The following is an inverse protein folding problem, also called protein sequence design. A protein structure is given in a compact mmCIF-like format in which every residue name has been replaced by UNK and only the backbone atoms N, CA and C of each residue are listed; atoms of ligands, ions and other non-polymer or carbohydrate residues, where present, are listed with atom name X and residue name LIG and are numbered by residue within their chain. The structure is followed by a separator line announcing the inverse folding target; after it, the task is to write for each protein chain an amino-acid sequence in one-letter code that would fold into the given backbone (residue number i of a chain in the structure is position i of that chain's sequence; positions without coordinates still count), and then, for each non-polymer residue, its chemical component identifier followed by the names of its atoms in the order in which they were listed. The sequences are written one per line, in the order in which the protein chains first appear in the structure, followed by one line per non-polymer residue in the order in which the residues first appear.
data_IF_640238461473
#
_entry.id   IF_640238461473
#
_cell.length_a   1.000
_cell.length_b   1.000
_cell.length_c   1.000
_cell.angle_alpha   90.00
_cell.angle_beta   90.00
_cell.angle_gamma   90.00
#
_symmetry.space_group_name_H-M   'P 1'
#
loop_
_entity.id
_entity.type
_entity.pdbx_description
1 polymer ?
#
# COMPACT_ATOMS: atom_id res chain seq x y z
N UNK A 1 -28.44 -2.44 13.93
CA UNK A 1 -27.57 -3.14 12.54
C UNK A 1 -26.19 -3.31 13.47
N UNK A 2 -25.55 -4.61 13.18
CA UNK A 2 -24.24 -5.13 13.74
C UNK A 2 -23.16 -4.55 12.89
N UNK A 3 -22.52 -3.62 14.41
CA UNK A 3 -20.87 -3.12 14.00
C UNK A 3 -19.92 -4.21 14.14
N UNK A 4 -18.98 -4.15 13.06
CA UNK A 4 -17.98 -4.91 12.56
C UNK A 4 -16.84 -4.45 13.61
N UNK A 5 -16.23 -5.34 14.58
CA UNK A 5 -15.72 -5.21 15.95
C UNK A 5 -14.39 -5.89 15.88
N UNK A 6 -13.85 -5.68 14.45
CA UNK A 6 -12.14 -5.95 13.99
C UNK A 6 -12.40 -7.75 14.18
N UNK A 7 -10.65 -8.15 13.92
CA UNK A 7 -10.62 -9.00 13.97
C UNK A 7 -10.57 -10.37 14.97
N UNK A 8 -10.45 -9.67 16.05
CA UNK A 8 -10.44 -10.32 17.77
C UNK A 8 -12.03 -10.60 17.69
N UNK A 9 -12.82 -11.07 17.15
CA UNK A 9 -14.37 -11.59 17.10
C UNK A 9 -14.78 -11.98 16.29
N UNK A 10 -15.86 -13.23 16.40
CA UNK A 10 -16.22 -13.64 15.33
C UNK A 10 -16.71 -13.47 14.34
N UNK A 11 -16.81 -12.03 14.14
CA UNK A 11 -17.48 -11.03 13.35
C UNK A 11 -16.37 -10.56 12.20
N UNK A 12 -15.24 -10.42 13.22
CA UNK A 12 -13.81 -10.60 12.41
C UNK A 12 -13.34 -12.03 11.28
N UNK A 13 -14.13 -13.12 11.50
CA UNK A 13 -13.72 -14.03 10.64
C UNK A 13 -14.29 -13.68 9.39
N UNK A 14 -14.13 -14.62 7.98
CA UNK A 14 -14.83 -14.79 6.71
C UNK A 14 -16.23 -15.36 7.29
N UNK A 15 -16.45 -15.85 8.14
CA UNK A 15 -17.74 -16.55 8.76
C UNK A 15 -18.38 -15.74 9.14
N UNK A 16 -17.64 -15.13 9.56
CA UNK A 16 -18.62 -13.37 10.78
C UNK A 16 -19.28 -12.05 9.99
N UNK A 17 -18.52 -12.04 8.37
CA UNK A 17 -18.82 -11.09 7.44
C UNK A 17 -19.65 -11.60 6.58
N UNK A 18 -20.31 -13.08 6.84
CA UNK A 18 -21.08 -13.46 5.46
C UNK A 18 -22.57 -13.27 6.13
N UNK A 19 -22.95 -13.03 7.36
CA UNK A 19 -24.51 -12.50 7.62
C UNK A 19 -24.27 -11.07 7.50
N UNK A 20 -23.21 -10.08 7.36
CA UNK A 20 -23.25 -8.58 6.92
C UNK A 20 -23.43 -8.73 5.61
N UNK A 21 -23.05 -9.40 5.12
CA UNK A 21 -23.18 -9.19 3.43
C UNK A 21 -24.40 -9.59 3.22
N UNK A 22 -25.01 -10.98 3.51
CA UNK A 22 -26.08 -11.42 3.56
C UNK A 22 -27.59 -10.00 3.51
N UNK A 23 -27.31 -9.16 4.85
CA UNK A 23 -28.06 -8.23 5.08
C UNK A 23 -27.97 -7.29 3.89
N UNK A 24 -27.21 -7.15 3.78
CA UNK A 24 -26.46 -5.36 2.87
C UNK A 24 -27.14 -5.81 1.50
N UNK A 25 -26.35 -7.46 0.73
CA UNK A 25 -26.67 -7.21 -0.57
C UNK A 25 -27.93 -8.22 -1.13
N UNK A 26 -28.00 -8.82 -0.33
CA UNK A 26 -29.06 -10.35 -0.81
C UNK A 26 -30.29 -9.33 -0.87
N UNK A 27 -31.29 -9.86 -1.99
CA UNK A 27 -32.26 -9.43 -2.28
C UNK A 27 -32.14 -8.16 -2.16
N UNK A 28 -31.45 -7.35 -2.40
CA UNK A 28 -31.66 -5.92 -2.68
C UNK A 28 -31.08 -5.41 -3.90
N UNK A 29 -31.65 -4.49 -4.63
CA UNK A 29 -31.69 -3.96 -5.85
C UNK A 29 -30.15 -3.51 -5.99
N UNK A 30 -29.22 -3.14 -7.17
CA UNK A 30 -27.76 -2.97 -7.42
C UNK A 30 -28.37 -1.58 -7.36
N UNK A 31 -28.80 -0.73 -8.28
CA UNK A 31 -29.22 0.20 -7.85
C UNK A 31 -29.68 1.10 -6.98
N UNK A 32 -30.13 0.60 -5.98
CA UNK A 32 -30.39 0.85 -4.47
C UNK A 32 -29.20 1.21 -3.29
N UNK A 33 -27.77 0.55 -4.19
CA UNK A 33 -26.48 0.54 -3.49
C UNK A 33 -26.10 1.94 -3.47
N UNK A 34 -25.36 2.72 -4.66
CA UNK A 34 -25.15 3.94 -4.93
C UNK A 34 -26.15 4.99 -5.65
N UNK A 35 -25.78 5.82 -5.43
CA UNK A 35 -26.32 7.12 -6.44
C UNK A 35 -26.05 7.30 -7.43
N UNK A 36 -26.74 7.55 -8.52
CA UNK A 36 -25.98 7.43 -10.00
C UNK A 36 -27.26 8.70 -10.62
N UNK A 37 -26.12 9.85 -11.38
CA UNK A 37 -26.41 10.90 -11.98
C UNK A 37 -25.84 11.01 -13.11
N UNK A 38 -26.16 11.07 -14.50
CA UNK A 38 -25.24 11.10 -15.63
C UNK A 38 -24.18 10.20 -16.07
N UNK A 39 -24.47 8.84 -15.46
CA UNK A 39 -23.93 7.56 -16.00
C UNK A 39 -22.86 7.39 -14.67
N UNK A 40 -22.89 8.32 -13.45
CA UNK A 40 -21.90 8.57 -12.37
C UNK A 40 -22.43 8.34 -10.97
N UNK A 41 -21.58 7.74 -10.27
CA UNK A 41 -21.31 7.59 -8.73
C UNK A 41 -21.34 9.04 -8.68
N UNK A 42 -22.44 9.42 -7.31
CA UNK A 42 -22.32 10.49 -6.87
C UNK A 42 -22.43 10.37 -5.24
N UNK A 43 -22.84 9.21 -4.53
CA UNK A 43 -23.19 8.83 -3.27
C UNK A 43 -23.06 7.33 -3.01
N UNK A 44 -23.47 7.55 -2.01
CA UNK A 44 -24.11 5.60 -1.73
C UNK A 44 -25.75 6.01 -1.00
N UNK A 45 -25.96 4.94 -1.83
CA UNK A 45 -27.54 5.05 -1.51
C UNK A 45 -28.27 5.00 0.12
N UNK A 46 -29.40 5.91 0.25
CA UNK A 46 -29.87 6.11 0.96
C UNK A 46 -29.87 5.12 2.25
N UNK A 47 -30.74 4.33 1.68
CA UNK A 47 -30.47 2.17 3.01
C UNK A 47 -29.19 2.53 3.41
N UNK A 48 -28.08 3.09 2.46
CA UNK A 48 -26.83 2.04 2.73
C UNK A 48 -25.83 2.71 3.25
N UNK A 49 -26.00 3.97 3.53
CA UNK A 49 -25.45 4.85 4.02
C UNK A 49 -24.58 4.75 5.31
N UNK A 50 -25.32 4.76 6.16
CA UNK A 50 -24.69 4.06 7.65
C UNK A 50 -24.05 3.16 7.58
N UNK A 51 -23.96 1.90 6.65
CA UNK A 51 -23.34 0.75 6.60
C UNK A 51 -21.77 1.21 5.67
N UNK A 52 -22.06 1.91 4.53
CA UNK A 52 -20.80 2.07 3.96
C UNK A 52 -19.70 2.98 5.10
N UNK A 53 -20.37 3.92 5.78
CA UNK A 53 -19.59 4.85 6.87
C UNK A 53 -19.25 3.70 7.46
N UNK A 54 -19.88 2.61 8.06
CA UNK A 54 -18.84 1.67 9.33
C UNK A 54 -18.19 0.90 8.46
N UNK A 55 -18.45 0.33 7.31
CA UNK A 55 -17.77 -0.83 6.32
C UNK A 55 -17.72 0.01 5.16
N UNK A 56 -16.56 0.59 5.03
CA UNK A 56 -15.95 1.34 3.42
C UNK A 56 -15.73 0.65 2.37
N UNK A 57 -14.96 -0.60 2.81
CA UNK A 57 -14.79 -1.65 1.86
C UNK A 57 -16.08 -1.93 1.22
N UNK A 58 -16.99 -1.82 1.41
CA UNK A 58 -18.29 -2.56 0.75
C UNK A 58 -19.00 -1.75 -0.36
N UNK A 59 -18.11 -0.63 -0.47
CA UNK A 59 -18.61 0.20 -1.57
C UNK A 59 -17.82 -0.60 -2.72
N UNK A 60 -16.65 -0.63 -2.67
CA UNK A 60 -15.54 -1.51 -3.61
C UNK A 60 -16.80 -2.77 -4.02
N UNK A 61 -17.38 -3.84 -3.81
CA UNK A 61 -18.13 -4.43 -3.80
C UNK A 61 -19.43 -3.83 -4.72
N UNK A 62 -20.43 -2.83 -3.89
CA UNK A 62 -21.52 -2.07 -4.42
C UNK A 62 -20.82 -1.65 -5.98
N UNK A 63 -19.89 -0.91 -6.27
CA UNK A 63 -19.20 -0.66 -7.73
C UNK A 63 -19.40 -1.59 -8.57
N UNK A 64 -18.80 -2.92 -8.08
CA UNK A 64 -18.96 -3.94 -8.90
C UNK A 64 -19.93 -4.21 -9.11
N UNK A 65 -20.90 -4.65 -8.93
CA UNK A 65 -22.32 -4.73 -9.31
C UNK A 65 -22.89 -4.28 -9.93
N UNK A 66 -22.92 -2.61 -9.97
CA UNK A 66 -23.60 -1.80 -10.72
C UNK A 66 -22.61 -1.63 -11.69
N UNK A 67 -20.89 -2.36 -12.30
CA UNK A 67 -20.80 -1.87 -13.27
C UNK A 67 -20.76 -3.25 -14.38
N UNK A 68 -21.05 -4.21 -13.35
CA UNK A 68 -21.41 -5.69 -14.22
C UNK A 68 -22.95 -5.19 -14.40
N UNK A 69 -23.74 -4.88 -13.56
CA UNK A 69 -25.21 -4.66 -14.04
C UNK A 69 -25.62 -3.50 -14.94
N UNK A 70 -24.65 -2.64 -15.45
CA UNK A 70 -25.16 -1.56 -16.44
C UNK A 70 -23.89 -1.74 -17.59
N UNK A 71 -22.87 -2.91 -17.56
CA UNK A 71 -22.36 -3.10 -18.83
C UNK A 71 -20.95 -2.09 -18.64
N UNK A 72 -20.68 -1.77 -17.61
CA UNK A 72 -19.82 -0.66 -18.04
C UNK A 72 -18.59 -0.67 -16.62
N UNK A 73 -17.10 0.14 -16.92
CA UNK A 73 -16.06 0.29 -15.89
C UNK A 73 -16.48 1.31 -14.67
N UNK A 74 -16.03 0.29 -13.29
CA UNK A 74 -15.68 1.16 -12.03
C UNK A 74 -14.95 2.71 -12.88
N UNK A 75 -14.45 2.58 -13.80
CA UNK A 75 -13.48 3.86 -14.32
C UNK A 75 -14.66 4.79 -14.64
N UNK A 76 -15.97 4.56 -15.68
CA UNK A 76 -16.80 5.29 -16.20
C UNK A 76 -18.00 5.58 -14.94
N UNK A 77 -18.04 5.05 -14.49
CA UNK A 77 -18.84 4.86 -13.09
C UNK A 77 -18.18 6.48 -12.20
N UNK A 78 -16.57 6.25 -12.12
CA UNK A 78 -16.02 7.04 -11.59
C UNK A 78 -15.80 8.63 -12.46
N UNK A 79 -16.58 8.88 -13.30
CA UNK A 79 -16.73 10.28 -14.23
C UNK A 79 -15.74 9.88 -15.37
N UNK A 80 -15.04 8.47 -15.96
CA UNK A 80 -14.35 8.06 -17.23
C UNK A 80 -12.57 7.78 -17.33
N UNK A 81 -12.37 7.44 -18.03
CA UNK A 81 -11.13 7.54 -18.71
C UNK A 81 -10.21 8.90 -18.67
N UNK A 82 -8.95 9.32 -17.42
CA UNK A 82 -8.70 10.23 -17.88
C UNK A 82 -7.11 10.07 -17.96
N UNK A 83 -6.31 9.02 -18.57
CA UNK A 83 -5.27 8.57 -18.62
C UNK A 83 -5.15 7.35 -19.32
N UNK A 84 -4.54 6.81 -20.27
CA UNK A 84 -4.33 5.76 -21.22
C UNK A 84 -3.55 4.42 -20.15
N UNK A 85 -2.66 4.96 -19.07
CA UNK A 85 -2.04 4.18 -18.54
C UNK A 85 -1.42 4.71 -16.73
N UNK A 86 -1.56 4.05 -15.94
CA UNK A 86 -0.79 4.43 -14.99
C UNK A 86 0.76 4.01 -14.41
N UNK A 87 1.44 4.23 -14.36
CA UNK A 87 2.77 3.89 -14.19
C UNK A 87 2.53 3.25 -12.68
N UNK A 88 3.04 2.02 -12.40
CA UNK A 88 3.20 1.02 -11.72
C UNK A 88 4.67 1.53 -10.97
N UNK A 89 5.03 0.77 -9.46
CA UNK A 89 6.24 0.77 -8.88
C UNK A 89 6.44 -0.59 -8.45
N UNK A 90 7.89 -1.11 -8.31
CA UNK A 90 7.80 -2.64 -7.73
C UNK A 90 8.01 -2.31 -6.02
N UNK A 91 7.42 -2.95 -5.31
CA UNK A 91 7.07 -2.85 -4.26
C UNK A 91 7.89 -4.25 -3.21
N UNK A 92 7.80 -5.03 -4.26
CA UNK A 92 8.60 -6.54 -3.29
C UNK A 92 9.82 -6.58 -2.74
N UNK A 93 10.36 -5.73 -2.46
CA UNK A 93 11.72 -5.46 -1.77
C UNK A 93 11.21 -5.03 -0.75
N UNK A 94 10.90 -6.23 0.61
CA UNK A 94 11.20 -6.30 1.93
C UNK A 94 12.66 -6.43 2.68
N UNK A 95 12.67 -7.60 3.03
CA UNK A 95 14.06 -7.79 4.17
C UNK A 95 14.49 -9.44 3.63
N UNK A 96 14.95 -9.28 2.10
CA UNK A 96 15.41 -10.79 0.99
C UNK A 96 16.77 -10.28 1.93
N UNK A 97 17.28 -9.71 2.18
CA UNK A 97 18.97 -9.43 3.01
C UNK A 97 18.66 -10.05 4.45
N UNK A 98 18.07 -10.21 5.00
CA UNK A 98 17.96 -11.08 6.31
C UNK A 98 17.60 -12.34 5.85
N UNK A 99 16.74 -12.81 4.79
CA UNK A 99 16.30 -14.34 4.10
C UNK A 99 17.77 -14.93 3.84
N UNK A 100 19.08 -13.56 3.31
CA UNK A 100 19.58 -14.53 2.24
C UNK A 100 21.17 -13.51 2.96
N UNK A 101 21.17 -13.73 3.86
CA UNK A 101 22.65 -13.04 4.77
C UNK A 101 23.55 -12.61 4.43
N UNK A 102 23.79 -14.02 3.12
CA UNK A 102 25.33 -14.51 2.63
C UNK A 102 25.35 -13.07 1.46
N UNK A 103 24.27 -12.71 0.81
CA UNK A 103 23.68 -11.93 -0.33
C UNK A 103 23.97 -10.71 0.11
N UNK A 104 23.60 -10.32 1.91
CA UNK A 104 22.80 -9.23 2.36
C UNK A 104 21.81 -7.70 1.15
N UNK A 105 22.81 -6.87 1.38
CA UNK A 105 21.96 -5.78 0.74
C UNK A 105 21.69 -6.16 -0.79
N UNK A 106 22.85 -7.02 -1.70
CA UNK A 106 23.48 -7.62 -2.74
C UNK A 106 21.89 -8.68 -3.22
N UNK A 107 21.44 -8.93 -2.64
CA UNK A 107 19.85 -9.52 -2.67
C UNK A 107 19.25 -8.84 -2.85
N UNK A 108 18.77 -7.62 -2.51
CA UNK A 108 17.55 -6.74 -2.85
C UNK A 108 18.16 -6.30 -3.87
N UNK A 109 19.73 -5.56 -4.29
CA UNK A 109 19.99 -5.28 -5.32
C UNK A 109 19.65 -6.12 -7.07
N UNK A 110 19.59 -7.05 -6.92
CA UNK A 110 19.98 -8.06 -7.65
C UNK A 110 18.32 -8.42 -8.14
N UNK A 111 17.45 -8.58 -7.41
CA UNK A 111 15.83 -8.66 -7.64
C UNK A 111 15.25 -7.43 -7.45
N UNK A 112 16.00 -6.07 -7.28
CA UNK A 112 15.43 -4.81 -8.19
C UNK A 112 16.41 -4.51 -9.67
N UNK A 113 17.77 -5.30 -10.27
CA UNK A 113 17.81 -5.52 -11.36
C UNK A 113 17.06 -6.19 -12.45
N UNK A 114 16.77 -7.51 -11.62
CA UNK A 114 15.70 -8.09 -12.38
C UNK A 114 14.30 -7.62 -12.45
N UNK A 115 13.64 -6.82 -11.86
CA UNK A 115 12.68 -5.76 -12.00
C UNK A 115 12.74 -5.03 -13.20
N UNK A 116 13.51 -4.62 -13.02
CA UNK A 116 14.08 -3.23 -13.86
C UNK A 116 14.35 -4.35 -15.17
N UNK A 117 14.63 -5.13 -15.66
CA UNK A 117 14.68 -5.70 -16.50
C UNK A 117 13.10 -6.46 -17.32
N UNK A 118 12.21 -6.43 -16.36
CA UNK A 118 11.06 -6.40 -16.52
C UNK A 118 10.04 -5.37 -17.00
N UNK A 119 10.78 -4.22 -16.48
CA UNK A 119 10.21 -2.18 -17.01
C UNK A 119 10.08 -1.92 -16.05
N UNK A 120 10.37 -2.05 -14.83
CA UNK A 120 9.71 -1.28 -13.98
C UNK A 120 11.07 0.13 -13.85
N UNK A 121 10.66 0.87 -13.46
CA UNK A 121 11.02 2.18 -13.68
C UNK A 121 11.52 2.75 -11.80
N UNK A 122 10.47 2.49 -11.33
CA UNK A 122 10.42 3.12 -9.97
C UNK A 122 10.18 1.54 -8.87
N UNK A 123 10.97 1.55 -7.48
CA UNK A 123 11.35 0.72 -6.99
C UNK A 123 11.14 1.09 -5.22
N UNK A 124 9.98 0.45 -4.66
CA UNK A 124 9.99 0.75 -3.37
C UNK A 124 10.60 0.03 -2.01
N UNK A 125 11.59 0.22 -1.13
CA UNK A 125 12.95 -0.61 -0.47
C UNK A 125 11.90 -0.45 0.92
N UNK A 126 11.66 -1.46 1.71
CA UNK A 126 11.74 -1.54 2.94
C UNK A 126 13.24 -1.44 3.63
N UNK A 127 12.68 -0.80 4.57
CA UNK A 127 13.75 0.12 5.80
C UNK A 127 13.42 -0.22 6.92
N UNK A 128 13.84 0.26 8.14
CA UNK A 128 13.55 0.04 9.55
C UNK A 128 13.92 -0.54 9.67
N UNK A 129 14.82 -1.36 9.53
CA UNK A 129 15.98 -2.50 10.46
C UNK A 129 16.83 -2.00 12.14
N UNK A 130 16.75 -0.28 12.29
CA UNK A 130 17.13 -0.18 13.11
C UNK A 130 16.35 -0.12 14.74
N UNK A 131 16.90 -1.88 15.82
CA UNK A 131 16.35 -2.12 17.02
C UNK A 131 15.28 -2.41 16.69
N UNK A 132 14.61 -3.23 15.07
CA UNK A 132 13.66 -4.38 15.06
C UNK A 132 14.36 -5.53 14.82
N UNK A 133 14.92 -5.63 13.79
CA UNK A 133 15.57 -6.54 13.45
C UNK A 133 17.06 -7.00 13.47
N UNK A 134 17.70 -5.52 13.76
CA UNK A 134 19.11 -5.51 13.96
C UNK A 134 19.59 -4.60 14.67
N UNK A 135 20.63 -4.65 15.74
CA UNK A 135 21.11 -3.37 16.60
C UNK A 135 20.89 -2.07 15.88
N UNK A 136 20.56 -1.39 16.85
CA UNK A 136 19.89 0.34 15.93
C UNK A 136 21.34 0.94 14.67
N UNK A 137 22.34 0.86 15.28
CA UNK A 137 23.31 1.24 14.98
C UNK A 137 23.63 0.37 13.03
N UNK A 138 24.09 -0.70 13.34
CA UNK A 138 23.83 -1.69 11.99
C UNK A 138 22.80 -2.12 11.15
N UNK A 139 21.11 -1.66 11.73
CA UNK A 139 20.30 -1.45 11.10
C UNK A 139 20.34 -0.38 10.29
N UNK A 140 20.92 0.93 10.62
CA UNK A 140 20.87 1.68 10.12
C UNK A 140 21.63 1.66 8.84
N UNK A 141 22.58 1.18 9.41
CA UNK A 141 24.10 0.85 8.15
C UNK A 141 23.29 0.04 6.95
N UNK A 142 22.67 -1.14 7.61
CA UNK A 142 22.29 -1.97 6.30
C UNK A 142 20.78 -1.13 5.63
N UNK A 143 20.37 -0.40 6.09
CA UNK A 143 19.27 0.15 5.35
C UNK A 143 20.20 0.98 4.41
N UNK A 144 21.13 2.03 5.26
CA UNK A 144 21.87 2.54 3.13
C UNK A 144 22.58 1.47 2.81
N UNK A 145 22.98 0.55 3.01
CA UNK A 145 23.79 -0.49 2.45
C UNK A 145 22.64 -0.94 1.26
N UNK A 146 21.24 -1.11 1.34
CA UNK A 146 20.72 -1.53 0.44
C UNK A 146 19.87 -0.50 -0.39
N UNK A 147 19.58 0.60 0.02
CA UNK A 147 19.37 1.89 -0.43
C UNK A 147 20.41 1.86 -2.12
N UNK A 148 21.79 1.93 -1.43
CA UNK A 148 22.91 2.43 -1.77
C UNK A 148 23.09 1.28 -3.15
N UNK A 149 23.05 -0.19 -2.54
CA UNK A 149 23.12 -0.87 -3.86
C UNK A 149 22.31 -1.42 -4.96
N UNK A 150 20.76 -0.94 -4.09
CA UNK A 150 19.70 -0.77 -4.86
C UNK A 150 19.85 0.41 -6.35
N UNK A 151 20.29 1.25 -5.90
CA UNK A 151 20.40 2.63 -6.53
C UNK A 151 21.22 2.49 -7.56
N UNK A 152 22.55 1.64 -7.31
CA UNK A 152 23.45 1.23 -8.45
C UNK A 152 23.24 0.16 -9.35
N UNK A 153 22.18 -0.36 -8.80
CA UNK A 153 21.70 -1.56 -9.88
C UNK A 153 20.45 -1.50 -11.36
N UNK A 154 19.70 -0.36 -10.42
CA UNK A 154 18.80 0.03 -10.94
C UNK A 154 18.83 1.34 -12.30
N UNK A 155 20.12 1.90 -11.58
CA UNK A 155 20.64 3.36 -12.50
C UNK A 155 20.18 4.48 -12.29
N UNK A 156 21.02 5.78 -12.34
CA UNK A 156 20.44 6.98 -11.86
C UNK A 156 18.65 7.45 -12.16
N UNK A 157 18.51 6.91 -13.10
CA UNK A 157 17.18 7.30 -13.88
C UNK A 157 15.38 7.00 -13.15
N UNK A 158 15.83 5.75 -12.36
CA UNK A 158 15.16 5.35 -11.34
C UNK A 158 14.75 5.61 -10.44
N UNK A 159 13.41 6.01 -10.21
CA UNK A 159 12.81 6.25 -9.02
C UNK A 159 13.15 5.38 -7.63
N UNK A 160 13.69 5.55 -6.97
CA UNK A 160 13.79 5.04 -5.51
C UNK A 160 12.70 5.45 -4.37
N UNK A 161 12.15 4.90 -3.72
CA UNK A 161 11.14 5.43 -2.49
C UNK A 161 11.67 4.21 -1.31
N UNK A 162 11.12 4.48 -0.14
CA UNK A 162 11.18 3.67 0.81
C UNK A 162 10.05 3.86 1.58
N UNK A 163 10.28 3.00 2.58
CA UNK A 163 9.13 2.60 3.70
C UNK A 163 9.85 2.12 4.62
N UNK A 164 9.48 2.60 6.02
CA UNK A 164 9.87 2.42 7.46
C UNK A 164 9.38 1.19 8.23
N UNK A 165 7.96 1.71 7.72
CA UNK A 165 6.59 1.11 8.33
C UNK A 165 7.08 1.62 10.06
N UNK A 166 7.22 2.74 10.40
CA UNK A 166 7.67 3.49 11.82
C UNK A 166 8.84 3.06 12.27
N UNK A 167 9.62 2.68 11.80
CA UNK A 167 11.46 1.93 12.08
C UNK A 167 11.65 2.60 12.78
N UNK A 168 12.02 4.31 12.08
CA UNK A 168 12.90 4.90 13.01
C UNK A 168 11.92 5.90 14.37
N UNK A 169 10.82 5.31 14.24
CA UNK A 169 9.58 6.05 15.89
C UNK A 169 10.72 5.85 16.66
N UNK A 170 11.16 7.36 17.31
CA UNK A 170 11.90 7.10 18.75
C UNK A 170 13.06 7.12 18.49
N UNK A 171 13.46 7.60 17.20
CA UNK A 171 15.29 7.45 16.80
C UNK A 171 15.77 8.33 15.88
N UNK A 172 15.54 9.56 15.94
CA UNK A 172 15.35 10.81 15.29
C UNK A 172 16.89 11.08 14.40
N UNK A 173 17.47 10.59 15.76
CA UNK A 173 19.02 10.71 15.22
C UNK A 173 19.66 9.81 14.07
N UNK A 174 18.81 8.28 14.18
CA UNK A 174 19.03 7.62 13.05
C UNK A 174 18.72 8.04 11.92
N UNK A 175 17.66 8.30 11.91
CA UNK A 175 16.81 8.97 10.85
C UNK A 175 17.44 10.07 10.13
N UNK A 176 18.18 11.01 10.80
CA UNK A 176 19.05 11.90 10.20
C UNK A 176 20.38 11.41 9.41
N UNK A 177 20.78 10.62 10.29
CA UNK A 177 21.92 9.63 9.42
C UNK A 177 21.24 9.00 8.13
N UNK A 178 20.61 7.98 8.44
CA UNK A 178 19.85 7.76 7.09
C UNK A 178 19.45 8.65 5.90
N UNK A 179 19.09 9.51 6.27
CA UNK A 179 18.63 10.80 5.34
C UNK A 179 20.39 11.29 4.21
N UNK A 180 20.94 11.56 5.34
CA UNK A 180 22.47 12.36 5.05
C UNK A 180 23.42 11.33 4.01
N UNK A 181 22.74 10.17 4.77
CA UNK A 181 23.75 8.88 4.21
C UNK A 181 23.30 8.04 2.65
N UNK A 182 21.94 8.09 2.57
CA UNK A 182 21.50 8.52 1.29
C UNK A 182 20.66 9.66 0.39
N UNK A 183 21.31 10.64 0.51
CA UNK A 183 21.33 11.61 0.24
C UNK A 183 21.90 11.33 -1.93
N UNK A 184 22.99 10.90 -2.19
CA UNK A 184 23.40 10.44 -3.50
C UNK A 184 22.61 9.38 -4.01
N UNK A 185 21.63 8.78 -3.05
CA UNK A 185 20.54 7.62 -3.92
C UNK A 185 19.49 8.74 -4.66
N UNK A 186 19.24 9.74 -4.36
CA UNK A 186 18.03 10.70 -4.55
C UNK A 186 16.67 9.85 -4.16
N UNK A 187 15.98 9.70 -2.95
CA UNK A 187 15.10 9.44 -2.86
C UNK A 187 14.08 9.78 -3.56
N UNK A 188 13.05 9.72 -3.67
CA UNK A 188 11.98 9.79 -4.45
C UNK A 188 10.93 10.54 -3.51
N UNK A 189 10.53 9.23 -2.45
CA UNK A 189 9.91 9.75 -1.23
C UNK A 189 10.41 9.24 -0.10
N UNK A 190 10.16 9.24 1.13
CA UNK A 190 9.73 8.30 2.39
C UNK A 190 8.85 8.04 2.99
N UNK A 191 8.65 6.58 3.04
CA UNK A 191 7.02 6.73 3.97
C UNK A 191 7.05 6.10 4.91
N UNK A 192 6.04 6.92 6.24
CA UNK A 192 6.01 6.15 7.71
C UNK A 192 7.31 5.64 7.87
N UNK A 193 8.19 7.07 8.23
CA UNK A 193 9.75 6.70 8.77
C UNK A 193 9.80 7.07 10.01
N UNK A 194 8.66 7.83 10.52
CA UNK A 194 7.87 8.01 12.09
C UNK A 194 6.70 7.86 12.40
N UNK A 195 6.31 7.63 13.38
CA UNK A 195 4.99 8.02 13.99
C UNK A 195 4.54 9.21 13.59
N UNK A 196 2.96 9.62 13.14
CA UNK A 196 2.46 10.44 12.65
C UNK A 196 1.85 11.99 14.25
N UNK A 197 2.49 11.18 15.35
CA UNK A 197 2.50 11.72 16.48
C UNK A 197 3.81 11.75 17.11
N UNK A 198 4.19 13.09 17.05
CA UNK A 198 5.81 13.07 17.29
C UNK A 198 5.93 13.67 19.11
N UNK A 199 4.63 13.36 19.43
CA UNK A 199 4.06 13.86 20.96
C UNK A 199 4.20 15.45 21.13
#
# INVERSE_FOLDING_TARGET
MQQFNGFESSIGTVRGLVPLLREVFLGRRVDELLEVSEGRVVGVGEAHKKTFWAHGWMSILAFDLLGQEMGVSCIELLGGQVRDRVRAYDTTFFYQDILNPEMGAGQVAAEASASRKHGYTAFKLKVGRPGRWFAPQAGLERDVEVVTAVREAVGPDARIMVDANFGYDGRLDLLEDFIRETLPANLYWMEEMVTADLG
#
